data_IF_175306810628
#
_entry.id   IF_175306810628
#
_cell.length_a   1.000
_cell.length_b   1.000
_cell.length_c   1.000
_cell.angle_alpha   90.00
_cell.angle_beta   90.00
_cell.angle_gamma   90.00
#
_symmetry.space_group_name_H-M   'P 1'
#
loop_
_entity.id
_entity.type
_entity.pdbx_description
1 polymer ?
#
# COMPACT_ATOMS: atom_id res chain seq x y z
N UNK A 1 28.97 65.30 -48.87
CA UNK A 1 30.40 65.36 -49.21
C UNK A 1 31.49 65.31 -47.95
N UNK A 2 31.30 63.76 -47.41
CA UNK A 2 31.98 63.38 -46.54
C UNK A 2 30.93 62.85 -45.40
N UNK A 3 30.77 61.32 -45.93
CA UNK A 3 31.37 60.09 -45.64
C UNK A 3 31.43 59.81 -44.45
N UNK A 4 31.80 58.65 -43.26
CA UNK A 4 31.19 57.61 -43.22
C UNK A 4 31.62 57.26 -42.30
N UNK A 5 30.54 55.98 -41.06
CA UNK A 5 30.67 55.00 -40.84
C UNK A 5 31.39 55.86 -39.38
N UNK A 6 30.04 55.17 -38.06
CA UNK A 6 29.98 54.64 -37.07
C UNK A 6 28.87 54.00 -36.93
N UNK A 7 28.46 52.87 -37.32
CA UNK A 7 26.79 51.54 -36.77
C UNK A 7 27.58 50.45 -36.59
N UNK A 8 26.80 49.71 -35.85
CA UNK A 8 26.93 48.27 -35.71
C UNK A 8 28.33 47.98 -34.99
N UNK A 9 28.46 47.91 -33.69
CA UNK A 9 29.06 47.04 -32.43
C UNK A 9 28.44 46.68 -30.97
N UNK A 10 26.84 47.46 -31.13
CA UNK A 10 25.72 47.04 -30.15
C UNK A 10 25.43 45.61 -30.72
N UNK A 11 25.36 44.74 -29.93
CA UNK A 11 24.27 43.88 -29.37
C UNK A 11 23.68 42.58 -30.75
N UNK A 12 24.92 42.15 -31.02
CA UNK A 12 24.54 40.58 -31.94
C UNK A 12 25.07 40.02 -31.14
N UNK A 13 24.29 39.50 -30.00
CA UNK A 13 24.64 38.03 -28.85
C UNK A 13 23.02 38.04 -27.94
N UNK A 14 22.23 37.97 -29.20
CA UNK A 14 20.96 36.93 -29.46
C UNK A 14 21.33 36.01 -30.43
N UNK A 15 21.25 34.96 -29.91
CA UNK A 15 21.02 33.85 -31.13
C UNK A 15 22.71 33.32 -32.00
N UNK A 16 22.78 32.83 -30.86
CA UNK A 16 23.41 31.36 -31.29
C UNK A 16 23.83 30.33 -29.73
N UNK A 17 23.53 29.09 -30.11
CA UNK A 17 23.40 28.44 -29.04
C UNK A 17 22.40 28.24 -27.90
N UNK A 18 21.50 27.79 -27.78
CA UNK A 18 20.56 27.03 -27.36
C UNK A 18 19.53 26.26 -28.04
N UNK A 19 20.46 25.16 -28.76
CA UNK A 19 19.86 23.70 -28.93
C UNK A 19 20.63 22.76 -28.36
N UNK A 20 21.02 22.46 -26.95
CA UNK A 20 21.00 21.31 -26.47
C UNK A 20 20.07 20.54 -26.79
N UNK A 21 19.63 19.88 -27.56
CA UNK A 21 18.73 18.68 -27.98
C UNK A 21 19.00 17.67 -26.64
N UNK A 22 17.77 17.59 -26.22
CA UNK A 22 18.07 16.69 -25.52
C UNK A 22 17.49 15.28 -26.39
N UNK A 23 18.29 14.75 -26.39
CA UNK A 23 18.42 13.10 -26.39
C UNK A 23 17.94 12.16 -25.43
N UNK A 24 16.94 12.57 -25.07
CA UNK A 24 16.13 11.83 -24.40
C UNK A 24 16.39 10.36 -24.58
N UNK A 25 17.65 10.14 -23.92
CA UNK A 25 18.19 8.31 -24.31
C UNK A 25 16.53 7.38 -24.02
N UNK A 26 16.03 6.81 -24.64
CA UNK A 26 15.01 6.02 -24.36
C UNK A 26 15.53 4.66 -24.11
N UNK A 27 16.43 4.50 -23.22
CA UNK A 27 16.88 3.35 -22.30
C UNK A 27 15.68 2.60 -22.11
N UNK A 28 15.53 1.50 -22.46
CA UNK A 28 14.87 0.61 -21.80
C UNK A 28 14.70 0.38 -20.76
N UNK A 29 13.99 0.60 -19.65
CA UNK A 29 14.01 0.70 -18.20
C UNK A 29 14.88 -1.01 -17.74
N UNK A 30 15.56 -1.13 -17.48
CA UNK A 30 16.06 -2.19 -16.68
C UNK A 30 15.38 -2.41 -15.75
N UNK A 31 14.55 -3.38 -15.41
CA UNK A 31 13.31 -3.46 -14.33
C UNK A 31 14.16 -3.23 -12.76
N UNK A 32 14.06 -2.48 -12.38
CA UNK A 32 14.24 -1.78 -11.06
C UNK A 32 14.62 -3.09 -9.72
N UNK A 33 15.22 -3.42 -9.22
CA UNK A 33 15.52 -4.70 -8.06
C UNK A 33 15.77 -3.29 -6.46
N UNK A 34 15.18 -3.48 -5.45
CA UNK A 34 15.66 -2.80 -4.32
C UNK A 34 17.08 -3.48 -3.83
N UNK A 35 17.90 -2.88 -3.69
CA UNK A 35 19.56 -3.22 -3.33
C UNK A 35 19.34 -3.18 -1.73
N UNK A 36 20.16 -4.00 -0.62
CA UNK A 36 19.90 -3.82 0.79
C UNK A 36 20.28 -2.51 0.97
N UNK A 37 21.04 -1.62 0.23
CA UNK A 37 21.60 -0.11 0.52
C UNK A 37 20.67 0.51 0.12
N UNK A 38 19.84 0.40 -0.48
CA UNK A 38 18.23 1.42 -0.92
C UNK A 38 17.38 1.23 0.20
N UNK A 39 17.56 1.58 1.36
CA UNK A 39 17.13 1.21 2.83
C UNK A 39 15.53 1.38 2.24
N UNK A 40 15.29 2.53 1.76
CA UNK A 40 13.95 2.76 1.32
C UNK A 40 13.88 3.06 -0.18
N UNK A 41 13.38 2.28 -1.26
CA UNK A 41 13.78 2.59 -2.79
C UNK A 41 12.88 3.64 -3.25
N UNK A 42 13.00 4.38 -4.25
CA UNK A 42 12.11 5.45 -4.97
C UNK A 42 10.67 4.68 -5.76
N UNK A 43 9.50 5.84 -5.15
CA UNK A 43 8.50 4.88 -5.69
C UNK A 43 8.15 5.00 -7.12
N UNK A 44 8.76 5.77 -8.18
CA UNK A 44 8.81 6.04 -9.16
C UNK A 44 9.55 4.96 -9.86
N UNK A 45 10.51 4.35 -9.49
CA UNK A 45 11.08 2.94 -9.91
C UNK A 45 10.14 1.51 -9.42
N UNK A 46 8.93 1.60 -9.13
CA UNK A 46 7.76 1.14 -8.96
C UNK A 46 7.03 0.62 -10.06
N UNK A 47 6.56 -0.46 -10.32
CA UNK A 47 5.50 -0.85 -11.68
C UNK A 47 4.12 -0.68 -10.76
N UNK A 48 3.22 0.10 -11.27
CA UNK A 48 1.94 0.16 -11.03
C UNK A 48 1.57 -1.12 -11.71
N UNK A 49 0.19 -2.34 -11.20
CA UNK A 49 -0.58 -3.34 -11.24
C UNK A 49 -2.11 -2.76 -10.52
N UNK A 50 -3.10 -3.46 -11.20
CA UNK A 50 -4.04 -3.52 -10.43
C UNK A 50 -4.36 -4.64 -10.86
N UNK A 51 -5.25 -5.42 -10.02
CA UNK A 51 -5.98 -6.54 -10.22
C UNK A 51 -7.16 -6.96 -8.69
N UNK A 52 -7.92 -7.99 -9.25
CA UNK A 52 -8.60 -8.79 -8.27
C UNK A 52 -8.12 -9.42 -7.25
N UNK A 53 -8.18 -9.52 -5.81
CA UNK A 53 -7.40 -9.87 -4.77
C UNK A 53 -8.28 -11.29 -5.01
N UNK A 54 -7.53 -12.73 -4.75
CA UNK A 54 -7.87 -13.59 -4.98
C UNK A 54 -7.45 -14.92 -4.05
N UNK A 55 -6.35 -14.66 -3.24
CA UNK A 55 -5.64 -15.11 -2.10
C UNK A 55 -5.03 -14.31 -1.51
N UNK A 56 -5.13 -14.70 -0.20
CA UNK A 56 -4.21 -13.95 1.00
C UNK A 56 -3.41 -14.70 1.72
N UNK A 57 -2.40 -14.74 1.87
CA UNK A 57 -1.51 -15.77 3.51
C UNK A 57 -0.71 -14.40 4.37
N UNK A 58 -2.08 -13.97 5.08
CA UNK A 58 -1.90 -12.69 5.63
C UNK A 58 -0.48 -12.74 6.19
N UNK A 59 -0.35 -13.87 7.29
CA UNK A 59 0.56 -14.29 8.22
C UNK A 59 2.29 -13.95 7.35
N UNK A 60 2.25 -14.89 6.19
CA UNK A 60 3.50 -14.28 5.27
C UNK A 60 3.42 -13.32 4.62
N UNK A 61 2.47 -12.21 5.22
CA UNK A 61 2.12 -10.98 4.01
C UNK A 61 2.40 -11.16 2.82
N UNK A 62 1.51 -11.97 2.14
CA UNK A 62 1.66 -12.53 1.15
C UNK A 62 0.23 -12.83 0.15
N UNK A 63 0.15 -12.95 -1.07
CA UNK A 63 -0.90 -12.97 -2.16
C UNK A 63 -0.86 -13.51 -3.32
N UNK A 64 -2.44 -13.13 -3.92
CA UNK A 64 -2.26 -13.26 -5.69
C UNK A 64 -3.43 -12.61 -5.83
N UNK A 65 -2.82 -11.49 -6.83
CA UNK A 65 -3.42 -10.64 -8.33
C UNK A 65 -4.06 -11.45 -9.18
N UNK A 66 -5.56 -11.54 -9.73
CA UNK A 66 -5.93 -11.49 -10.80
C UNK A 66 -5.56 -10.44 -11.82
N UNK A 67 -4.43 -10.00 -12.18
CA UNK A 67 -4.65 -8.73 -12.87
C UNK A 67 -5.41 -8.60 -14.24
N UNK A 68 -6.02 -7.13 -14.55
CA UNK A 68 -7.44 -6.62 -15.33
C UNK A 68 -6.31 -6.33 -16.28
N UNK A 69 -5.96 -6.90 -17.48
CA UNK A 69 -5.29 -6.94 -18.75
C UNK A 69 -6.12 -7.04 -19.77
N UNK A 70 -5.92 -6.80 -20.69
CA UNK A 70 -6.67 -6.41 -22.13
C UNK A 70 -7.24 -7.62 -22.78
N UNK A 71 -7.81 -8.61 -23.03
CA UNK A 71 -7.65 -9.71 -23.94
C UNK A 71 -7.69 -11.17 -23.28
N UNK A 72 -6.65 -10.58 -21.78
CA UNK A 72 -6.69 -11.57 -21.04
C UNK A 72 -6.71 -12.54 -19.87
N UNK A 73 -7.91 -11.72 -19.04
CA UNK A 73 -8.99 -11.71 -17.89
C UNK A 73 -9.19 -13.48 -17.70
N UNK A 74 -9.14 -14.25 -18.44
CA UNK A 74 -9.93 -15.74 -18.29
C UNK A 74 -8.81 -16.76 -18.01
N UNK A 75 -7.52 -16.54 -19.03
CA UNK A 75 -6.35 -17.35 -19.11
C UNK A 75 -5.20 -16.98 -18.48
N UNK A 76 -5.30 -15.72 -18.08
CA UNK A 76 -4.25 -15.21 -17.32
C UNK A 76 -3.55 -16.36 -16.33
N UNK A 77 -2.22 -16.17 -15.92
CA UNK A 77 -1.48 -16.52 -14.61
C UNK A 77 -2.23 -15.54 -13.57
N UNK A 78 -2.24 -16.14 -12.12
CA UNK A 78 -2.08 -14.98 -11.45
C UNK A 78 -0.99 -14.58 -11.16
N UNK A 79 -0.90 -13.52 -10.54
CA UNK A 79 0.49 -12.18 -10.14
C UNK A 79 0.80 -12.83 -8.52
N UNK A 80 1.47 -13.61 -8.18
CA UNK A 80 1.52 -13.88 -6.38
C UNK A 80 2.57 -12.52 -6.63
N UNK A 81 2.17 -12.28 -5.16
CA UNK A 81 3.03 -10.86 -4.51
C UNK A 81 3.08 -11.23 -3.11
N UNK A 82 4.28 -10.94 -2.66
CA UNK A 82 4.38 -10.63 -1.48
C UNK A 82 5.04 -9.01 -1.24
N UNK A 83 4.41 -8.78 0.43
CA UNK A 83 4.88 -7.67 0.62
C UNK A 83 6.01 -7.21 1.14
N UNK A 84 7.04 -6.13 0.93
CA UNK A 84 7.97 -5.50 1.13
C UNK A 84 7.65 -5.42 3.23
N UNK A 85 9.06 -5.62 3.78
CA UNK A 85 8.96 -5.47 5.30
C UNK A 85 8.71 -4.22 4.76
N UNK A 86 8.92 -3.12 4.65
CA UNK A 86 8.48 -1.67 4.76
C UNK A 86 7.46 -1.45 3.83
N UNK A 87 6.48 -2.54 3.23
CA UNK A 87 5.57 -2.01 2.38
C UNK A 87 4.13 -1.96 3.20
N UNK A 88 3.74 -0.97 2.16
CA UNK A 88 2.49 -0.12 3.32
C UNK A 88 1.33 -0.97 2.84
N UNK A 89 -0.03 -1.23 3.44
CA UNK A 89 -1.23 -1.21 3.13
C UNK A 89 -2.44 -0.43 3.56
N UNK A 90 -3.26 0.16 2.82
CA UNK A 90 -4.24 0.83 2.94
C UNK A 90 -5.52 0.53 2.52
N UNK A 91 -6.55 0.96 3.13
CA UNK A 91 -7.90 0.08 2.74
C UNK A 91 -9.09 0.63 3.40
N UNK A 92 -10.15 1.31 3.11
CA UNK A 92 -10.95 2.37 3.53
C UNK A 92 -10.25 3.88 3.58
N UNK A 93 -9.29 3.89 2.90
CA UNK A 93 -8.71 5.17 3.86
C UNK A 93 -7.94 5.73 5.00
N UNK A 94 -7.73 4.43 5.29
CA UNK A 94 -6.68 4.00 6.55
C UNK A 94 -5.52 3.05 6.30
N UNK A 95 -4.88 2.67 7.29
CA UNK A 95 -3.41 1.68 7.20
C UNK A 95 -4.01 0.63 7.29
N UNK A 96 -4.03 -0.62 6.90
CA UNK A 96 -3.93 -1.95 7.11
C UNK A 96 -3.26 -3.15 7.20
N UNK A 97 -4.02 -4.30 7.35
CA UNK A 97 -2.87 -5.76 7.02
C UNK A 97 -3.72 -6.28 6.11
N UNK A 98 -2.86 -7.11 5.33
CA UNK A 98 -3.54 -8.04 4.31
C UNK A 98 -4.88 -8.78 5.12
N UNK A 99 -4.97 -9.27 6.33
CA UNK A 99 -6.53 -9.92 6.69
C UNK A 99 -7.61 -8.95 6.76
N UNK A 100 -7.46 -7.76 6.83
CA UNK A 100 -8.45 -6.42 6.64
C UNK A 100 -9.06 -6.41 5.23
N UNK A 101 -8.63 -7.01 4.12
CA UNK A 101 -8.95 -6.89 2.63
C UNK A 101 -9.85 -8.16 2.57
N UNK A 102 -10.94 -7.98 2.32
CA UNK A 102 -11.89 -9.05 1.42
C UNK A 102 -11.17 -9.53 0.61
N UNK A 103 -11.25 -10.88 0.01
CA UNK A 103 -10.99 -11.57 -1.26
C UNK A 103 -12.27 -11.22 -2.65
N UNK A 104 -11.58 -10.53 -3.63
CA UNK A 104 -12.20 -10.30 -4.69
C UNK A 104 -11.84 -8.59 -4.55
N UNK A 105 -11.70 -8.26 -3.63
CA UNK A 105 -11.42 -6.46 -3.80
C UNK A 105 -10.31 -6.26 -4.92
N UNK A 106 -11.37 -4.89 -5.37
CA UNK A 106 -9.93 -4.23 -6.60
C UNK A 106 -9.34 -3.69 -5.81
N UNK A 107 -7.73 -4.64 -6.03
CA UNK A 107 -6.40 -3.46 -5.69
C UNK A 107 -5.73 -2.48 -6.59
N UNK A 108 -4.74 -1.71 -5.91
CA UNK A 108 -3.69 -1.46 -6.63
C UNK A 108 -2.78 -0.85 -6.02
N UNK A 109 -1.46 -1.78 -7.46
CA UNK A 109 -0.21 -1.75 -5.64
C UNK A 109 1.18 -1.07 -6.68
N UNK A 110 2.01 -1.11 -6.23
CA UNK A 110 3.20 -0.52 -7.11
C UNK A 110 4.39 -2.20 -6.36
N UNK A 111 4.84 -2.30 -7.46
CA UNK A 111 5.42 -3.37 -7.18
C UNK A 111 7.33 -3.45 -7.34
N UNK A 112 8.02 -3.94 -7.11
CA UNK A 112 9.47 -3.84 -7.65
C UNK A 112 9.92 -5.42 -8.09
N UNK A 113 10.70 -5.69 -8.06
CA UNK A 113 11.65 -7.37 -8.35
C UNK A 113 12.14 -7.69 -7.12
N UNK A 114 11.86 -8.68 -7.09
CA UNK A 114 11.98 -9.10 -5.61
C UNK A 114 13.78 -9.05 -5.07
N UNK A 115 13.40 -8.28 -3.73
CA UNK A 115 15.27 -7.99 -3.20
C UNK A 115 16.40 -9.30 -3.31
N UNK A 116 15.94 -9.94 -3.01
CA UNK A 116 16.61 -11.72 -3.07
C UNK A 116 15.84 -12.61 -4.01
N UNK A 117 15.78 -12.91 -5.33
CA UNK A 117 14.95 -14.12 -5.57
C UNK A 117 15.13 -15.27 -5.62
N UNK A 118 16.67 -15.52 -4.52
CA UNK A 118 16.67 -16.86 -4.21
C UNK A 118 15.87 -17.36 -2.31
N UNK A 119 15.72 -16.04 -2.30
CA UNK A 119 14.72 -16.17 -0.78
C UNK A 119 13.28 -15.71 -0.79
N UNK A 120 12.73 -15.36 -1.83
CA UNK A 120 11.31 -14.97 -3.01
C UNK A 120 10.53 -15.81 -2.07
N UNK A 121 9.14 -14.94 -0.98
CA UNK A 121 7.91 -15.61 -0.81
C UNK A 121 7.23 -16.05 -1.67
N UNK A 122 7.35 -15.94 -2.70
CA UNK A 122 6.29 -16.15 -3.75
C UNK A 122 7.43 -16.34 -5.30
N UNK A 123 6.55 -17.38 -6.16
CA UNK A 123 7.08 -17.76 -7.82
C UNK A 123 7.95 -16.57 -8.11
N UNK A 124 9.63 -16.27 -8.56
CA UNK A 124 9.82 -16.19 -9.08
C UNK A 124 9.54 -16.17 -10.77
N UNK A 125 8.59 -15.17 -11.57
CA UNK A 125 7.92 -14.92 -12.95
C UNK A 125 9.25 -14.79 -13.25
N UNK A 126 9.63 -15.80 -15.08
CA UNK A 126 10.00 -15.63 -15.65
C UNK A 126 9.59 -15.12 -17.27
N UNK A 127 10.11 -14.39 -17.76
CA UNK A 127 9.34 -14.08 -19.39
C UNK A 127 9.05 -12.85 -19.49
N UNK A 128 7.73 -12.18 -20.15
CA UNK A 128 7.00 -11.09 -20.31
C UNK A 128 5.51 -11.20 -20.26
N UNK A 129 5.30 -12.54 -19.42
CA UNK A 129 4.08 -12.60 -19.16
C UNK A 129 3.29 -11.33 -18.55
N UNK A 130 2.33 -10.67 -19.15
CA UNK A 130 1.53 -9.49 -18.89
C UNK A 130 0.46 -9.72 -17.60
N UNK A 131 0.12 -11.02 -17.73
CA UNK A 131 -0.59 -11.69 -16.41
C UNK A 131 0.01 -11.87 -15.33
N UNK A 132 1.07 -11.99 -15.38
CA UNK A 132 1.92 -12.39 -14.72
C UNK A 132 3.81 -11.79 -14.35
N UNK A 133 3.55 -10.13 -14.22
CA UNK A 133 4.55 -9.77 -13.88
C UNK A 133 5.55 -9.99 -13.57
N UNK A 134 6.99 -9.39 -13.59
CA UNK A 134 7.96 -10.06 -12.76
C UNK A 134 8.16 -9.51 -11.26
N UNK A 135 7.93 -8.14 -11.40
CA UNK A 135 7.73 -7.45 -10.31
C UNK A 135 6.72 -8.01 -9.62
N UNK A 136 6.89 -8.29 -8.33
CA UNK A 136 6.35 -8.85 -7.81
C UNK A 136 6.31 -8.65 -5.63
N UNK A 137 6.93 -8.12 -5.52
CA UNK A 137 7.12 -7.19 -4.57
C UNK A 137 6.77 -5.82 -4.08
N UNK A 138 5.44 -6.19 -3.25
CA UNK A 138 4.61 -5.10 -3.01
C UNK A 138 5.31 -3.53 -2.00
N UNK A 139 5.94 -2.50 -2.71
CA UNK A 139 6.32 -1.27 -1.36
C UNK A 139 4.16 -0.71 -1.56
N UNK A 140 3.61 -0.76 -1.94
CA UNK A 140 2.22 -0.14 -1.55
C UNK A 140 1.23 -1.44 -2.03
N UNK A 141 -0.13 -1.35 -1.19
CA UNK A 141 -1.12 -2.48 -1.83
C UNK A 141 -2.51 -1.01 -1.26
N UNK A 142 -3.06 -0.80 -1.88
CA UNK A 142 -4.24 0.15 -1.61
C UNK A 142 -5.96 0.00 -2.42
N UNK A 143 -6.68 -0.26 -1.65
CA UNK A 143 -8.18 -0.19 -2.40
C UNK A 143 -8.49 1.08 -3.11
N UNK A 144 -9.58 1.06 -4.14
CA UNK A 144 -10.46 1.97 -4.72
C UNK A 144 -10.53 3.32 -4.37
N UNK A 145 -11.07 3.59 -2.24
CA UNK A 145 -11.38 4.53 -1.82
C UNK A 145 -9.79 4.96 -1.48
N UNK A 146 -9.10 3.96 -0.99
CA UNK A 146 -7.87 5.03 -0.59
C UNK A 146 -7.19 5.54 -1.84
N UNK A 147 -7.06 4.87 -2.44
CA UNK A 147 -6.58 5.76 -3.74
C UNK A 147 -7.05 6.67 -4.49
N UNK A 148 -8.18 7.09 -4.26
CA UNK A 148 -8.95 7.88 -4.81
C UNK A 148 -8.64 9.15 -3.28
N UNK A 149 -9.04 8.84 -2.22
CA UNK A 149 -8.63 9.85 -0.96
C UNK A 149 -7.21 10.12 -0.94
N UNK A 150 -6.14 9.52 -1.52
CA UNK A 150 -4.59 9.62 -1.40
C UNK A 150 -4.58 10.81 -2.95
N UNK A 151 -5.85 10.70 -4.21
CA UNK A 151 -5.45 11.41 -4.99
C UNK A 151 -6.32 12.96 -4.77
N UNK A 152 -6.85 13.11 -4.26
CA UNK A 152 -7.75 14.11 -3.57
C UNK A 152 -9.27 13.49 -4.62
N UNK A 153 -9.55 12.89 -5.22
CA UNK A 153 -10.36 12.32 -6.32
C UNK A 153 -11.90 11.50 -5.58
N UNK A 154 -12.83 11.73 -6.37
CA UNK A 154 -13.64 10.53 -6.12
C UNK A 154 -14.79 10.38 -7.28
N UNK A 155 -15.26 9.25 -7.44
CA UNK A 155 -16.10 9.16 -8.63
C UNK A 155 -17.53 10.09 -8.55
N UNK A 156 -17.90 10.73 -9.68
CA UNK A 156 -19.04 11.32 -10.09
C UNK A 156 -19.95 10.10 -10.75
N UNK A 157 -20.96 9.83 -9.85
CA UNK A 157 -22.56 9.67 -10.51
C UNK A 157 -23.36 9.97 -11.43
N UNK A 158 -23.62 9.35 -12.62
CA UNK A 158 -24.35 9.70 -13.46
C UNK A 158 -25.20 9.22 -13.62
N UNK A 159 -25.33 8.32 -13.82
CA UNK A 159 -27.04 7.30 -13.61
C UNK A 159 -27.15 5.88 -13.35
N UNK A 160 -28.25 5.70 -12.46
CA UNK A 160 -28.91 4.67 -11.79
C UNK A 160 -29.72 4.34 -12.65
N UNK A 161 -29.69 2.50 -12.81
CA UNK A 161 -30.72 2.26 -13.77
C UNK A 161 -31.10 0.79 -12.66
N UNK A 162 -32.60 0.68 -12.66
CA UNK A 162 -32.87 -0.75 -11.38
C UNK A 162 -33.39 -1.55 -12.44
N UNK A 163 -33.39 -2.64 -12.63
CA UNK A 163 -34.45 -4.32 -12.92
C UNK A 163 -34.79 -5.19 -12.43
N UNK A 164 -35.51 -5.13 -11.06
CA UNK A 164 -36.13 -6.38 -10.57
C UNK A 164 -34.73 -6.41 -9.58
N UNK A 165 -34.50 -6.11 -8.76
CA UNK A 165 -33.60 -6.10 -7.66
C UNK A 165 -32.19 -6.17 -8.10
N UNK A 166 -31.83 -6.17 -9.10
CA UNK A 166 -30.39 -5.72 -10.28
C UNK A 166 -30.09 -4.23 -10.47
N UNK A 167 -29.00 -3.84 -10.41
CA UNK A 167 -29.25 -2.16 -11.11
C UNK A 167 -28.15 -2.31 -11.77
N UNK A 168 -27.50 -0.91 -12.55
CA UNK A 168 -26.37 -0.91 -13.40
C UNK A 168 -26.05 0.85 -12.76
N UNK A 169 -24.86 1.12 -12.90
CA UNK A 169 -24.68 2.58 -11.84
C UNK A 169 -23.52 3.05 -13.04
N UNK A 170 -23.84 3.81 -13.68
CA UNK A 170 -22.79 4.72 -14.48
C UNK A 170 -21.68 5.69 -13.42
N UNK A 171 -20.89 6.00 -13.44
CA UNK A 171 -19.48 6.96 -12.70
C UNK A 171 -18.79 7.01 -13.67
N UNK A 172 -18.11 8.03 -13.67
CA UNK A 172 -16.93 8.21 -14.17
C UNK A 172 -15.87 8.86 -13.18
N UNK A 173 -14.42 8.62 -13.23
CA UNK A 173 -13.68 9.14 -12.55
C UNK A 173 -12.55 9.96 -13.18
N UNK A 174 -12.17 10.86 -12.99
CA UNK A 174 -11.22 11.61 -13.58
C UNK A 174 -9.57 11.70 -13.46
N UNK A 175 -8.95 10.99 -14.64
CA UNK A 175 -7.72 10.43 -14.09
C UNK A 175 -7.27 10.46 -15.45
N UNK A 176 -5.88 11.23 -16.13
CA UNK A 176 -5.23 11.14 -16.75
C UNK A 176 -5.01 9.80 -17.34
N UNK A 177 -5.35 9.74 -19.04
CA UNK A 177 -4.90 8.21 -19.38
C UNK A 177 -3.21 7.84 -19.12
N UNK A 178 -3.36 6.56 -19.07
CA UNK A 178 -2.23 6.16 -18.26
C UNK A 178 -2.19 6.32 -16.73
N UNK A 179 -2.60 7.14 -15.64
CA UNK A 179 -2.80 7.25 -14.00
C UNK A 179 -2.98 6.08 -14.02
N UNK A 180 -2.77 6.06 -12.35
CA UNK A 180 -3.01 5.07 -11.41
C UNK A 180 -4.20 4.83 -11.14
N UNK A 181 -4.94 3.36 -11.93
CA UNK A 181 -5.83 2.69 -11.81
C UNK A 181 -6.67 2.87 -13.02
N UNK A 182 -8.15 2.84 -12.07
CA UNK A 182 -9.36 3.54 -13.34
C UNK A 182 -9.65 4.84 -13.56
N UNK A 183 -9.71 5.04 -14.74
CA UNK A 183 -10.35 6.24 -15.18
C UNK A 183 -11.39 6.21 -16.34
N UNK A 184 -11.82 7.37 -16.49
CA UNK A 184 -13.05 7.82 -17.77
C UNK A 184 -14.30 6.92 -16.72
N UNK A 185 -15.23 7.26 -17.67
CA UNK A 185 -16.68 6.35 -17.40
C UNK A 185 -16.88 4.88 -17.13
N UNK A 186 -17.37 4.60 -16.51
CA UNK A 186 -17.36 3.01 -16.41
C UNK A 186 -18.79 2.42 -15.85
N UNK A 187 -19.29 1.50 -16.54
CA UNK A 187 -20.83 0.86 -16.09
C UNK A 187 -20.29 -0.67 -15.09
N UNK A 188 -21.33 -0.23 -14.07
CA UNK A 188 -20.72 -1.02 -13.11
C UNK A 188 -22.05 -2.00 -12.35
N UNK A 189 -22.10 -3.44 -11.83
CA UNK A 189 -23.27 -3.90 -11.09
C UNK A 189 -23.85 -3.60 -9.85
N UNK A 190 -24.24 -3.32 -9.22
CA UNK A 190 -25.17 -2.93 -8.44
C UNK A 190 -26.59 -4.80 -7.72
N UNK A 191 -25.86 -4.81 -6.81
CA UNK A 191 -27.62 -5.68 -6.15
C UNK A 191 -27.40 -5.28 -4.32
N UNK A 192 -28.50 -6.51 -4.55
CA UNK A 192 -29.03 -6.64 -2.99
C UNK A 192 -27.79 -6.77 -1.83
N UNK A 193 -26.38 -7.19 -2.69
CA UNK A 193 -25.21 -7.09 -1.66
C UNK A 193 -24.45 -6.01 -1.61
N UNK A 194 -24.76 -4.93 -2.40
CA UNK A 194 -24.63 -4.03 -2.32
C UNK A 194 -24.65 -2.82 -0.79
N UNK A 195 -23.75 -2.87 -0.49
CA UNK A 195 -23.38 -1.48 0.84
C UNK A 195 -23.63 -0.45 0.70
N UNK A 196 -24.51 0.22 1.20
CA UNK A 196 -24.63 1.73 0.64
C UNK A 196 -24.49 3.18 2.37
N UNK A 197 -23.91 3.64 2.22
CA UNK A 197 -23.28 4.38 3.91
C UNK A 197 -23.86 5.75 3.39
N UNK A 198 -25.01 5.99 4.05
CA UNK A 198 -25.06 7.41 3.68
C UNK A 198 -25.00 8.05 5.52
N UNK A 199 -23.91 8.66 5.66
CA UNK A 199 -23.84 9.62 6.74
C UNK A 199 -23.47 8.77 8.10
N UNK A 200 -24.16 7.88 8.91
CA UNK A 200 -23.73 6.98 9.70
C UNK A 200 -24.44 5.66 9.61
N UNK A 201 -25.41 5.95 8.35
CA UNK A 201 -26.82 4.85 8.24
C UNK A 201 -25.99 3.52 7.15
N UNK A 202 -25.96 2.35 7.75
CA UNK A 202 -25.31 0.87 6.37
C UNK A 202 -27.25 0.77 6.14
N UNK A 203 -26.94 1.20 4.66
CA UNK A 203 -28.41 1.18 3.71
C UNK A 203 -28.00 -0.07 2.88
N UNK A 204 -29.16 -0.77 2.41
CA UNK A 204 -29.32 -1.14 1.28
C UNK A 204 -30.32 -0.67 -0.12
N UNK A 205 -29.97 -1.41 -1.06
CA UNK A 205 -30.59 -0.77 -2.35
C UNK A 205 -32.39 -0.40 -2.41
N UNK A 206 -32.93 -1.18 -1.33
CA UNK A 206 -34.00 -1.17 -1.20
C UNK A 206 -34.80 -0.42 -0.32
N UNK A 207 -33.52 0.37 1.01
CA UNK A 207 -33.71 1.68 1.35
C UNK A 207 -33.78 2.80 0.99
N UNK A 208 -32.57 2.59 -0.09
CA UNK A 208 -32.97 4.33 -1.09
C UNK A 208 -34.08 3.70 -2.22
N UNK A 209 -34.89 2.72 -2.59
CA UNK A 209 -36.21 2.83 -3.33
C UNK A 209 -37.19 3.27 -2.17
N UNK A 210 -37.11 2.95 -1.50
CA UNK A 210 -38.67 3.39 0.63
C UNK A 210 -38.54 4.44 0.47
N UNK A 211 -37.27 5.41 0.68
CA UNK A 211 -37.01 6.44 0.85
C UNK A 211 -37.39 7.56 -0.63
N UNK A 212 -37.06 7.11 -1.59
CA UNK A 212 -37.38 7.78 -3.51
C UNK A 212 -35.78 7.92 -3.50
N UNK A 213 -34.94 8.14 -2.74
CA UNK A 213 -33.50 8.77 -3.56
C UNK A 213 -33.60 7.71 -4.74
N UNK A 214 -33.66 6.61 -4.84
CA UNK A 214 -33.70 5.79 -6.22
C UNK A 214 -34.56 5.34 -6.73
N UNK A 215 -34.88 5.11 -7.94
CA UNK A 215 -36.36 4.41 -8.53
C UNK A 215 -36.39 3.01 -8.01
N UNK A 216 -37.81 3.00 -8.07
CA UNK A 216 -38.32 1.08 -8.18
C UNK A 216 -38.09 0.75 -9.28
N UNK A 217 -37.93 1.59 -10.81
CA UNK A 217 -37.63 0.58 -12.09
C UNK A 217 -37.24 1.84 -12.73
N UNK A 218 -36.60 0.98 -13.77
CA UNK A 218 -35.74 2.10 -14.87
C UNK A 218 -34.64 2.94 -14.50
N UNK A 219 -34.27 4.23 -14.59
CA UNK A 219 -33.06 4.99 -14.61
C UNK A 219 -33.54 6.18 -14.08
N UNK A 220 -32.13 6.78 -13.35
CA UNK A 220 -32.34 8.15 -12.87
C UNK A 220 -30.48 8.93 -12.40
N UNK A 221 -30.98 9.92 -13.36
CA UNK A 221 -29.57 10.64 -13.13
C UNK A 221 -29.39 11.50 -11.62
N UNK A 222 -28.16 10.71 -11.81
CA UNK A 222 -27.78 11.82 -10.36
C UNK A 222 -26.73 12.38 -10.48
N UNK A 223 -26.78 13.45 -11.21
CA UNK A 223 -25.99 15.17 -11.64
C UNK A 223 -24.65 15.03 -10.86
N UNK A 224 -23.65 14.05 -11.10
CA UNK A 224 -22.25 14.32 -10.95
C UNK A 224 -22.13 13.38 -9.16
N UNK A 225 -23.09 13.13 -8.55
CA UNK A 225 -22.99 13.08 -7.38
C UNK A 225 -21.51 12.47 -6.83
N UNK A 226 -20.69 13.52 -6.52
CA UNK A 226 -19.04 12.92 -5.59
C UNK A 226 -19.37 11.55 -4.75
N UNK A 227 -18.49 10.57 -4.98
CA UNK A 227 -18.88 8.94 -4.02
C UNK A 227 -17.83 8.47 -3.88
N UNK A 228 -17.30 7.93 -3.23
CA UNK A 228 -16.08 6.72 -2.88
C UNK A 228 -16.57 5.20 -2.93
N UNK A 229 -16.43 4.24 -4.21
CA UNK A 229 -16.92 2.98 -4.71
C UNK A 229 -15.73 1.98 -3.99
N UNK A 230 -16.46 1.51 -3.37
CA UNK A 230 -15.02 -0.51 -3.39
C UNK A 230 -16.00 -1.14 -4.17
N UNK A 231 -15.10 -1.50 -5.59
CA UNK A 231 -15.08 -2.35 -6.31
C UNK A 231 -14.24 -3.63 -6.29
N UNK A 232 -15.26 -4.74 -6.82
CA UNK A 232 -15.31 -6.14 -6.83
C UNK A 232 -15.24 -7.12 -8.07
N UNK A 233 -14.97 -8.23 -7.84
CA UNK A 233 -14.91 -9.21 -9.04
C UNK A 233 -16.81 -8.99 -9.22
N UNK A 234 -16.88 -9.47 -10.60
CA UNK A 234 -18.13 -9.31 -11.54
C UNK A 234 -18.43 -10.74 -11.74
N UNK A 235 -19.81 -11.25 -11.83
CA UNK A 235 -20.18 -12.38 -12.15
C UNK A 235 -20.26 -12.65 -13.11
N UNK A 236 -20.79 -11.86 -14.30
CA UNK A 236 -20.45 -12.34 -15.53
C UNK A 236 -19.39 -12.64 -16.09
N UNK A 237 -18.20 -12.39 -15.80
CA UNK A 237 -16.81 -12.60 -16.35
C UNK A 237 -16.45 -11.74 -17.26
N UNK A 238 -16.95 -10.50 -17.52
CA UNK A 238 -16.88 -9.53 -18.47
C UNK A 238 -15.70 -8.79 -18.35
N UNK A 239 -15.03 -8.54 -19.31
CA UNK A 239 -13.53 -7.76 -18.99
C UNK A 239 -13.81 -5.86 -18.61
N UNK A 240 -13.19 -5.94 -18.06
CA UNK A 240 -13.55 -4.64 -17.16
C UNK A 240 -14.69 -4.54 -16.79
N UNK A 241 -15.56 -5.20 -16.23
CA UNK A 241 -16.88 -4.93 -16.01
C UNK A 241 -16.66 -5.56 -14.32
N UNK A 242 -17.04 -4.70 -12.86
CA UNK A 242 -16.85 -4.55 -11.50
C UNK A 242 -18.48 -4.52 -11.19
N UNK A 243 -18.21 -5.12 -10.09
CA UNK A 243 -19.14 -4.74 -9.00
C UNK A 243 -19.38 -3.78 -8.13
N UNK A 244 -19.86 -3.49 -7.28
CA UNK A 244 -20.19 -2.52 -6.47
C UNK A 244 -20.84 -3.29 -5.10
N UNK A 245 -18.87 -3.19 -4.09
CA UNK A 245 -19.52 -3.69 -3.06
C UNK A 245 -20.03 -2.56 -1.77
N UNK A 246 -19.27 -1.61 -2.13
CA UNK A 246 -19.78 -0.52 -1.11
C UNK A 246 -19.63 0.90 -1.82
N UNK A 247 -20.62 1.64 -1.84
CA UNK A 247 -21.31 3.17 -1.96
C UNK A 247 -20.93 3.81 -0.70
N UNK A 248 -19.67 4.84 -0.42
CA UNK A 248 -19.72 5.81 0.08
C UNK A 248 -20.46 7.76 -0.24
N UNK A 249 -21.76 7.63 -0.02
CA UNK A 249 -22.69 8.85 -0.60
C UNK A 249 -21.98 10.16 0.03
N UNK A 250 -21.92 9.96 0.71
CA UNK A 250 -21.03 11.39 1.51
C UNK A 250 -19.79 11.28 1.64
N UNK A 251 -18.99 12.51 2.53
CA UNK A 251 -17.92 12.20 3.39
C UNK A 251 -17.72 12.21 4.54
N UNK A 252 -19.18 11.88 5.34
CA UNK A 252 -19.43 11.45 6.95
C UNK A 252 -19.48 10.09 6.50
N UNK A 253 -20.21 9.42 5.63
CA UNK A 253 -19.93 8.23 5.30
C UNK A 253 -18.49 7.60 5.35
N UNK A 254 -17.64 7.80 4.50
CA UNK A 254 -16.23 7.75 3.97
C UNK A 254 -15.47 7.91 5.80
N UNK A 255 -15.03 9.26 6.19
CA UNK A 255 -15.08 8.83 7.55
C UNK A 255 -15.39 8.21 8.95
N UNK A 256 -16.49 7.81 8.91
CA UNK A 256 -16.99 5.87 9.92
C UNK A 256 -16.32 4.97 9.16
N UNK A 257 -15.94 4.56 8.10
CA UNK A 257 -15.30 3.26 7.37
C UNK A 257 -13.92 3.47 7.65
N UNK A 258 -13.39 4.85 7.79
CA UNK A 258 -11.94 5.12 7.57
C UNK A 258 -11.76 4.99 8.89
N UNK A 259 -12.67 5.74 10.12
CA UNK A 259 -12.13 5.41 11.53
C UNK A 259 -12.40 4.12 12.00
N UNK A 260 -13.22 3.78 11.78
CA UNK A 260 -13.27 1.73 12.37
C UNK A 260 -12.05 0.75 11.37
N UNK A 261 -11.36 1.33 10.27
CA UNK A 261 -10.27 0.71 9.77
C UNK A 261 -8.74 1.06 10.49
N UNK A 262 -9.28 2.45 10.81
CA UNK A 262 -7.87 3.07 11.67
C UNK A 262 -7.78 2.68 13.15
N UNK A 263 -8.96 1.75 13.67
CA UNK A 263 -9.17 0.94 14.84
C UNK A 263 -8.90 0.21 14.68
N UNK A 264 -8.78 -0.69 13.93
CA UNK A 264 -8.11 -2.32 13.50
C UNK A 264 -7.31 -2.44 13.68
N UNK A 265 -6.59 -1.32 13.12
CA UNK A 265 -5.03 -1.53 12.57
C UNK A 265 -4.54 -0.86 13.74
N UNK A 266 -4.82 0.30 14.31
CA UNK A 266 -4.18 0.60 15.56
C UNK A 266 -4.05 -0.83 16.54
N UNK A 267 -4.91 -1.20 17.22
CA UNK A 267 -5.15 -2.65 17.64
C UNK A 267 -4.49 -3.82 17.20
N UNK A 268 -4.01 -4.05 15.65
CA UNK A 268 -2.72 -4.53 15.61
C UNK A 268 -1.46 -4.52 15.65
N UNK A 269 -1.16 -3.42 15.38
CA UNK A 269 -0.28 -2.91 15.69
C UNK A 269 0.25 -2.75 17.72
N UNK A 270 -0.36 -2.32 18.18
CA UNK A 270 -0.37 -2.45 19.64
C UNK A 270 0.03 -3.86 19.81
N UNK A 271 -0.91 -4.92 19.45
CA UNK A 271 -0.31 -6.53 20.17
C UNK A 271 0.76 -7.10 19.37
N UNK A 272 0.94 -6.30 17.87
CA UNK A 272 1.94 -7.01 17.30
C UNK A 272 3.66 -6.21 17.31
N UNK A 273 3.60 -4.66 17.73
CA UNK A 273 4.22 -3.71 17.89
C UNK A 273 4.89 -3.03 16.67
N UNK A 274 5.51 -2.12 16.76
CA UNK A 274 6.38 -1.16 15.85
C UNK A 274 7.20 -1.64 14.97
N UNK A 275 6.80 -2.14 13.51
CA UNK A 275 8.23 -2.38 13.05
C UNK A 275 9.22 -1.39 12.61
N UNK A 276 10.10 -1.85 12.99
CA UNK A 276 11.42 -0.69 12.57
C UNK A 276 12.43 -1.25 11.83
N UNK A 277 13.22 -0.93 10.42
CA UNK A 277 14.55 -1.37 10.47
C UNK A 277 15.87 -0.63 11.15
N UNK A 278 17.10 -1.87 11.64
CA UNK A 278 17.90 -1.47 11.75
C UNK A 278 18.87 -1.01 11.39
N UNK A 279 19.55 0.58 11.61
CA UNK A 279 20.48 1.24 10.47
C UNK A 279 21.74 1.39 11.06
N UNK A 280 21.82 1.08 12.73
CA UNK A 280 23.61 1.07 12.76
C UNK A 280 23.23 0.84 14.43
N UNK A 281 24.13 0.07 14.93
CA UNK A 281 25.02 -0.16 16.50
C UNK A 281 26.32 -0.24 16.76
N UNK A 282 26.22 0.94 18.00
CA UNK A 282 26.77 1.50 18.79
C UNK A 282 27.40 0.41 19.99
N UNK A 283 28.12 -0.50 19.74
CA UNK A 283 28.65 -1.29 20.70
C UNK A 283 29.57 -0.54 22.51
N UNK A 284 28.72 -1.24 23.25
CA UNK A 284 29.56 -0.89 24.24
C UNK A 284 30.57 -2.09 24.89
N UNK A 285 30.94 -1.59 26.35
CA UNK A 285 31.12 -3.15 26.74
C UNK A 285 30.38 -4.37 27.21
N UNK A 286 30.74 -5.87 27.59
CA UNK A 286 29.88 -6.86 27.70
C UNK A 286 28.58 -6.57 27.08
N UNK A 287 28.39 -6.51 25.99
CA UNK A 287 26.84 -7.08 25.44
C UNK A 287 26.20 -5.23 25.37
N UNK A 288 26.50 -4.62 26.39
CA UNK A 288 25.90 -2.81 25.81
C UNK A 288 25.94 -2.77 24.69
N UNK A 289 24.95 -1.64 24.38
CA UNK A 289 24.85 -1.37 22.79
C UNK A 289 23.50 -0.18 22.74
N UNK A 290 23.71 0.90 21.87
CA UNK A 290 22.82 1.42 21.49
C UNK A 290 22.59 1.28 19.82
N UNK A 291 21.26 0.63 19.83
CA UNK A 291 20.57 0.42 18.42
C UNK A 291 20.05 1.33 17.55
N UNK A 292 20.40 2.54 16.77
CA UNK A 292 19.56 3.09 15.99
C UNK A 292 18.63 2.28 15.12
N UNK A 293 17.54 2.70 15.20
CA UNK A 293 16.56 1.83 14.30
C UNK A 293 15.29 3.04 13.42
N UNK A 294 15.28 3.24 12.17
CA UNK A 294 14.15 3.64 11.88
C UNK A 294 12.94 3.27 11.73
N UNK A 295 11.48 3.68 12.38
CA UNK A 295 10.30 2.94 12.84
C UNK A 295 9.65 2.70 10.95
N UNK A 296 9.07 1.83 10.23
CA UNK A 296 8.64 1.96 9.18
C UNK A 296 7.32 2.86 9.02
N UNK A 297 6.81 3.32 7.88
CA UNK A 297 5.83 4.22 7.32
C UNK A 297 4.36 3.62 7.25
N UNK A 298 3.65 4.38 7.02
CA UNK A 298 1.84 3.66 6.60
C UNK A 298 1.54 3.17 8.04
N UNK A 299 1.93 3.79 9.44
CA UNK A 299 1.01 4.26 10.79
C UNK A 299 0.39 5.06 10.66
N UNK A 300 -0.55 4.90 11.89
CA UNK A 300 -1.64 6.45 12.43
C UNK A 300 -0.57 6.72 12.94
N UNK A 301 -0.91 8.61 13.22
CA UNK A 301 0.57 9.32 13.80
C UNK A 301 -0.04 8.88 14.95
N UNK A 302 -0.80 7.93 15.64
CA UNK A 302 -1.09 8.08 17.25
C UNK A 302 -0.05 7.18 17.69
N UNK A 303 0.07 6.54 16.88
CA UNK A 303 1.15 4.99 17.20
C UNK A 303 2.62 5.64 17.38
N UNK A 304 2.98 6.63 16.45
CA UNK A 304 4.27 7.40 16.67
C UNK A 304 4.48 8.22 17.70
N UNK A 305 3.82 8.89 18.19
CA UNK A 305 3.43 9.71 19.46
C UNK A 305 3.49 9.25 20.55
N UNK A 306 3.03 7.98 20.66
CA UNK A 306 4.04 7.01 21.87
C UNK A 306 5.76 6.79 22.45
N UNK A 307 6.43 7.02 20.82
CA UNK A 307 8.00 6.82 21.28
C UNK A 307 8.31 8.08 21.73
N UNK A 308 8.92 7.89 22.61
CA UNK A 308 9.72 9.35 23.53
C UNK A 308 11.08 9.19 24.37
N UNK A 309 11.99 9.74 24.19
CA UNK A 309 12.95 10.06 25.12
C UNK A 309 12.76 9.30 26.60
N UNK A 310 13.54 8.41 27.04
CA UNK A 310 13.45 8.43 28.07
C UNK A 310 12.86 7.81 28.82
N UNK A 311 11.94 6.62 28.16
CA UNK A 311 10.53 5.85 28.23
C UNK A 311 10.92 4.50 27.99
N UNK A 312 11.08 3.49 28.92
CA UNK A 312 11.57 1.99 28.83
C UNK A 312 10.46 1.67 27.43
N UNK A 313 11.22 0.52 26.83
CA UNK A 313 10.57 0.11 25.85
C UNK A 313 11.20 -1.52 25.71
N UNK A 314 10.54 -2.60 24.43
CA UNK A 314 10.99 -3.78 24.20
C UNK A 314 11.54 -3.59 23.07
N UNK A 315 12.36 -4.37 22.36
CA UNK A 315 11.90 -4.54 21.43
C UNK A 315 12.90 -6.47 21.14
N UNK A 316 12.30 -6.90 20.21
CA UNK A 316 12.01 -8.27 19.47
C UNK A 316 12.79 -8.34 18.12
N UNK A 317 13.50 -9.10 17.48
CA UNK A 317 14.03 -9.54 16.29
C UNK A 317 12.33 -9.90 15.32
N UNK A 318 12.85 -9.48 14.34
CA UNK A 318 11.97 -9.64 13.43
C UNK A 318 12.13 -10.46 12.04
N UNK A 319 11.20 -11.17 11.35
CA UNK A 319 11.68 -11.27 10.07
C UNK A 319 10.74 -10.81 9.10
N UNK A 320 11.10 -10.95 7.93
CA UNK A 320 10.92 -9.46 6.48
C UNK A 320 9.45 -10.07 6.26
N UNK A 321 8.89 -10.73 6.95
CA UNK A 321 7.44 -11.06 7.44
C UNK A 321 6.89 -10.47 8.22
N UNK A 322 7.59 -9.70 9.21
CA UNK A 322 7.13 -8.63 10.29
C UNK A 322 6.88 -9.92 11.46
N UNK A 323 6.80 -10.88 11.26
CA UNK A 323 6.49 -12.29 12.04
C UNK A 323 8.23 -12.22 13.25
N UNK A 324 7.87 -12.37 14.37
CA UNK A 324 8.77 -12.92 15.95
C UNK A 324 8.47 -14.29 16.29
N UNK A 325 9.69 -14.86 16.67
CA UNK A 325 9.84 -15.70 17.51
C UNK A 325 8.63 -16.06 18.61
N UNK A 326 8.81 -15.25 19.74
CA UNK A 326 8.31 -14.82 20.36
C UNK A 326 8.72 -13.42 21.34
N UNK A 327 8.49 -12.45 20.71
CA UNK A 327 8.26 -10.99 21.10
C UNK A 327 8.49 -10.87 22.40
N UNK A 328 7.79 -11.59 23.52
CA UNK A 328 7.75 -11.37 24.84
C UNK A 328 8.75 -11.79 25.66
N UNK A 329 9.30 -13.07 25.21
CA UNK A 329 10.34 -14.21 25.65
C UNK A 329 11.66 -13.75 25.04
N UNK A 330 11.84 -13.15 23.50
CA UNK A 330 13.06 -13.45 23.07
C UNK A 330 13.03 -12.16 23.13
N UNK A 331 12.40 -10.88 23.05
CA UNK A 331 12.28 -9.52 23.01
C UNK A 331 13.71 -9.35 24.28
N UNK A 332 14.60 -7.65 23.78
CA UNK A 332 15.27 -7.03 25.06
C UNK A 332 14.99 -5.93 25.53
N UNK A 333 14.57 -6.07 26.71
CA UNK A 333 14.09 -4.58 27.67
C UNK A 333 15.11 -3.59 27.35
N UNK A 334 14.56 -2.57 27.42
CA UNK A 334 15.63 -1.56 27.23
C UNK A 334 14.84 0.12 27.38
N UNK A 335 15.82 1.29 27.05
CA UNK A 335 15.37 2.56 26.87
C UNK A 335 15.58 3.08 25.63
N UNK A 336 14.24 3.80 25.48
CA UNK A 336 14.24 4.69 23.93
C UNK A 336 15.11 6.12 25.11
N UNK A 337 16.42 6.31 23.88
CA UNK A 337 17.26 7.47 24.75
C UNK A 337 17.22 8.66 24.12
N UNK A 338 16.59 8.69 22.64
CA UNK A 338 16.18 9.84 21.54
C UNK A 338 15.24 9.45 20.43
N UNK A 339 14.53 10.30 20.65
CA UNK A 339 13.74 9.80 19.01
C UNK A 339 13.52 11.16 18.14
N UNK A 340 14.03 11.07 16.50
CA UNK A 340 14.20 12.03 15.87
C UNK A 340 12.96 12.15 15.03
N UNK A 341 12.75 12.93 13.94
CA UNK A 341 12.13 13.41 12.56
C UNK A 341 13.54 13.66 12.02
N UNK A 342 13.98 12.65 11.28
CA UNK A 342 15.20 12.70 10.30
C UNK A 342 14.36 13.57 9.20
N UNK A 343 13.34 12.87 8.49
CA UNK A 343 13.16 13.47 7.29
C UNK A 343 11.48 14.08 7.58
N UNK A 344 11.29 15.11 7.09
CA UNK A 344 9.83 15.69 7.07
C UNK A 344 8.65 14.58 6.17
N UNK A 345 9.08 14.90 5.30
CA UNK A 345 8.68 14.03 3.45
C UNK A 345 9.83 12.74 3.72
N UNK A 346 9.69 11.56 4.02
CA UNK A 346 10.40 10.73 4.14
C UNK A 346 9.58 9.39 2.74
N UNK A 347 10.45 8.87 1.93
CA UNK A 347 9.94 8.19 0.77
C UNK A 347 9.17 7.09 1.56
N UNK A 348 8.44 6.32 0.99
CA UNK A 348 7.65 5.35 1.36
C UNK A 348 8.24 4.07 1.75
N UNK A 349 7.44 3.79 2.71
CA UNK A 349 7.68 2.62 3.84
C UNK A 349 9.01 3.36 5.33
N UNK A 350 8.94 4.59 4.93
CA UNK A 350 9.77 5.11 5.92
C UNK A 350 8.71 6.22 6.76
N UNK A 351 8.38 6.53 8.09
CA UNK A 351 8.41 7.00 8.98
C UNK A 351 9.21 8.15 8.53
N UNK A 352 10.54 8.64 8.60
CA UNK A 352 11.07 9.55 9.01
C UNK A 352 11.42 9.90 10.35
N UNK A 353 10.65 8.67 10.77
CA UNK A 353 11.25 8.87 12.84
C UNK A 353 12.06 8.09 12.94
N UNK A 354 13.69 7.70 13.51
CA UNK A 354 14.52 7.73 14.16
C UNK A 354 14.06 7.35 15.88
N UNK A 355 14.90 6.45 16.16
CA UNK A 355 15.14 6.14 17.18
C UNK A 355 16.04 5.67 18.08
N UNK A 356 16.87 6.11 19.11
CA UNK A 356 17.65 5.16 19.81
C UNK A 356 17.54 4.42 20.60
N UNK A 357 17.68 2.97 20.64
CA UNK A 357 17.31 2.24 21.96
C UNK A 357 18.59 1.28 22.43
N UNK A 358 18.63 1.72 23.64
CA UNK A 358 20.17 1.56 24.31
C UNK A 358 19.58 0.13 24.84
N UNK A 359 19.79 -0.97 24.97
CA UNK A 359 20.05 -2.32 25.75
C UNK A 359 21.18 -2.87 26.40
N UNK A 360 21.17 -3.80 27.82
CA UNK A 360 21.69 -4.13 28.21
C UNK A 360 22.65 -5.25 27.99
N UNK A 361 22.17 -6.17 26.50
CA UNK A 361 22.36 -7.31 26.32
C UNK A 361 22.24 -6.96 24.75
N UNK A 362 23.13 -7.06 23.72
CA UNK A 362 22.73 -7.19 22.36
C UNK A 362 22.19 -8.33 21.44
N UNK A 363 21.12 -8.68 21.07
CA UNK A 363 21.00 -9.63 20.47
C UNK A 363 21.31 -9.73 19.25
N UNK A 364 21.29 -10.81 18.19
CA UNK A 364 21.73 -11.04 16.80
C UNK A 364 21.39 -10.58 15.97
N UNK A 365 19.76 -10.83 16.21
CA UNK A 365 18.97 -10.25 15.41
C UNK A 365 18.47 -8.39 15.20
N UNK A 366 19.09 -7.45 16.04
CA UNK A 366 19.05 -6.64 15.72
C UNK A 366 20.40 -5.83 14.88
N UNK A 367 21.14 -6.82 14.05
CA UNK A 367 22.13 -6.29 13.04
C UNK A 367 21.37 -5.47 12.31
N UNK A 368 22.69 -4.16 11.39
CA UNK A 368 21.84 -3.71 10.39
C UNK A 368 21.58 -3.89 9.21
N UNK A 369 20.51 -3.43 8.97
CA UNK A 369 19.49 -3.62 7.48
C UNK A 369 18.53 -4.88 8.05
N UNK A 370 18.58 -5.45 9.48
CA UNK A 370 17.77 -6.35 10.06
C UNK A 370 16.04 -5.52 10.40
N UNK A 371 15.24 -6.28 10.50
CA UNK A 371 13.98 -5.84 10.93
C UNK A 371 13.60 -6.39 12.49
N UNK A 372 13.25 -5.17 13.08
CA UNK A 372 13.09 -5.33 14.38
C UNK A 372 11.54 -4.94 14.49
N UNK A 373 10.95 -5.81 15.68
CA UNK A 373 9.49 -4.64 16.47
C UNK A 373 9.80 -4.38 17.50
N UNK A 374 9.45 -2.94 18.02
CA UNK A 374 9.54 -2.28 19.08
C UNK A 374 8.67 -2.24 19.60
N UNK A 375 8.06 -1.97 21.26
CA UNK A 375 6.95 -1.77 22.04
C UNK A 375 7.28 -0.12 23.00
N UNK A 376 6.84 0.84 23.09
CA UNK A 376 6.94 1.62 24.10
C UNK A 376 6.15 0.49 25.76
N UNK A 377 6.61 0.43 26.59
CA UNK A 377 5.85 -0.15 27.85
C UNK A 377 4.17 -0.12 27.78
N UNK A 378 4.14 0.89 28.38
CA UNK A 378 2.26 1.50 27.81
C UNK A 378 1.87 0.73 26.84
N UNK A 379 2.37 0.16 25.82
CA UNK A 379 1.37 -0.69 25.11
C UNK A 379 1.32 -1.97 25.66
N UNK A 380 0.14 -2.69 25.48
CA UNK A 380 0.16 -4.39 25.78
C UNK A 380 1.24 -5.20 24.97
N UNK A 381 1.67 -6.01 26.71
CA UNK A 381 2.44 -7.16 26.42
C UNK A 381 1.59 -8.19 26.53
N UNK A 382 1.30 -8.46 24.71
CA UNK A 382 0.52 -9.58 24.68
C UNK A 382 1.64 -10.79 23.30
N UNK A 383 1.24 -12.10 23.85
CA UNK A 383 1.55 -12.61 22.64
C UNK A 383 0.95 -12.95 21.26
N UNK A 384 1.36 -12.89 20.51
CA UNK A 384 0.72 -13.21 19.22
C UNK A 384 -0.04 -14.62 18.99
N UNK A 385 -0.69 -15.11 18.41
CA UNK A 385 -1.52 -16.32 17.94
C UNK A 385 0.08 -16.79 17.70
N UNK A 386 -0.48 -18.38 17.89
CA UNK A 386 1.01 -19.20 18.11
C UNK A 386 1.30 -19.13 16.24
N UNK A 387 0.35 -19.44 15.09
CA UNK A 387 0.18 -19.47 14.06
C UNK A 387 0.76 -17.90 12.83
N UNK A 388 1.11 -16.99 14.23
CA UNK A 388 1.63 -15.57 13.73
C UNK A 388 3.18 -15.47 13.70
N UNK A 389 3.66 -16.25 14.70
CA UNK A 389 4.78 -16.82 15.32
C UNK A 389 6.14 -17.89 14.38
N UNK A 390 6.99 -17.08 13.85
CA UNK A 390 8.52 -18.11 13.39
C UNK A 390 8.06 -19.29 14.52
N UNK A 391 7.74 -20.75 14.19
CA UNK A 391 8.35 -21.86 14.70
C UNK A 391 9.12 -22.41 14.44
N UNK A 392 10.20 -22.70 12.80
CA UNK A 392 11.34 -22.79 13.01
C UNK A 392 11.80 -22.29 11.90
N UNK A 393 13.25 -22.90 11.63
CA UNK A 393 14.37 -22.00 10.85
C UNK A 393 13.58 -21.54 9.49
N UNK A 394 12.46 -22.43 8.85
CA UNK A 394 11.86 -22.94 7.70
C UNK A 394 10.45 -21.39 7.53
N UNK A 395 9.94 -20.79 8.93
CA UNK A 395 9.20 -20.26 8.87
C UNK A 395 10.02 -19.01 8.36
N UNK A 396 11.47 -18.82 8.95
CA UNK A 396 11.80 -17.65 8.52
C UNK A 396 11.69 -17.25 6.95
N UNK A 397 11.76 -18.33 5.63
CA UNK A 397 11.69 -18.29 4.75
C UNK A 397 10.87 -18.69 3.86
N UNK A 398 9.67 -18.49 4.24
CA UNK A 398 8.51 -19.04 3.88
C UNK A 398 8.12 -19.59 2.02
N UNK A 399 8.41 -21.01 2.07
CA UNK A 399 8.43 -21.62 0.36
C UNK A 399 7.28 -21.07 -0.23
N UNK A 400 7.21 -20.90 -1.18
CA UNK A 400 6.61 -20.23 -2.39
C UNK A 400 5.86 -21.69 -3.28
N UNK A 401 6.24 -22.63 -2.69
CA UNK A 401 5.51 -23.86 -3.24
C UNK A 401 3.53 -23.68 -2.46
N UNK A 402 3.12 -23.35 -2.06
CA UNK A 402 1.47 -22.76 -1.86
C UNK A 402 1.20 -22.64 -3.21
N UNK A 403 2.01 -21.40 -3.86
CA UNK A 403 1.35 -21.08 -5.18
C UNK A 403 1.46 -22.01 -6.67
N UNK A 404 2.19 -22.97 -6.56
CA UNK A 404 2.16 -24.32 -7.20
C UNK A 404 1.22 -25.29 -7.55
N UNK A 405 0.19 -24.49 -7.00
CA UNK A 405 -0.82 -25.63 -7.03
C UNK A 405 -2.49 -24.81 -7.21
N UNK A 406 -2.14 -23.70 -7.82
CA UNK A 406 -3.25 -22.55 -7.42
C UNK A 406 -3.49 -21.85 -9.12
#
# INVERSE_FOLDING_TARGET
>A
MRRLIERNALTKLVLAVCTLLSVSTLRGEEPFRPSPDNQFPPLEEAKAYRGELVFVDHINRRGSLRLHVDGHYHEGQLHHFAMLPYGEIFYRGAPADLRDIPIGTVLYGRFYLPPDPKTSAVPNANGNNVTAPRENHAILLEDGPSLCLREGKAWKLKEVNFRGGEGELVASLERPEGGDGLGGEHKFTIDSSTRIWRGRELLGLNDLVADGTWPTNGSKQLDGQAVQLALGWHPRYLYQQFHVADIWLDEAAMKVATERQRGVHIHHIHTRWMPARVETINYGKFGHATVTATLFGGMDESLYADFKPGISAKMAAAENTLRTWWQDHDGMDGKIVAVEKIEENPPLGSSGIQIQFEVPLILEGFRPGRVARIRPQNWPNVKPPMEECVRNQDDRWPSPEIFQKR
#
